data_IF_668227216867
#
_entry.id   IF_668227216867
#
_cell.length_a   1.000
_cell.length_b   1.000
_cell.length_c   1.000
_cell.angle_alpha   90.00
_cell.angle_beta   90.00
_cell.angle_gamma   90.00
#
_symmetry.space_group_name_H-M   'P 1'
#
loop_
_entity.id
_entity.type
_entity.pdbx_description
1 polymer ?
#
# COMPACT_ATOMS: atom_id res chain seq x y z
N UNK A 1 -7.88 3.49 7.00
CA UNK A 1 -7.21 3.87 5.44
C UNK A 1 -7.75 4.00 3.96
N UNK A 2 -8.25 2.87 4.15
CA UNK A 2 -8.34 2.70 2.72
C UNK A 2 -10.20 2.92 2.04
N UNK A 3 -10.84 2.61 3.63
CA UNK A 3 -12.45 3.04 3.11
C UNK A 3 -12.63 1.30 2.31
N UNK A 4 -13.69 2.17 1.18
CA UNK A 4 -14.59 1.29 0.55
C UNK A 4 -13.71 0.80 -0.82
N UNK A 5 -12.93 1.69 -1.17
CA UNK A 5 -11.97 1.25 -2.61
C UNK A 5 -11.19 0.37 -2.72
N UNK A 6 -10.99 -0.68 -1.85
CA UNK A 6 -10.38 -2.31 -1.43
C UNK A 6 -11.51 -3.13 -1.70
N UNK A 7 -12.23 -3.72 -2.17
CA UNK A 7 -12.96 -5.27 -2.27
C UNK A 7 -11.96 -5.64 -1.09
N UNK A 8 -12.19 -5.91 0.25
CA UNK A 8 -11.33 -6.75 1.08
C UNK A 8 -12.08 -8.57 1.01
N UNK A 9 -13.23 -8.41 0.74
CA UNK A 9 -13.80 -10.02 0.44
C UNK A 9 -12.87 -10.81 -0.57
N UNK A 10 -12.45 -10.02 -1.79
CA UNK A 10 -11.46 -10.66 -2.80
C UNK A 10 -10.08 -10.81 -2.73
N UNK A 11 -9.69 -10.25 -1.14
CA UNK A 11 -8.40 -9.81 -0.95
C UNK A 11 -7.99 -10.91 0.50
N UNK A 12 -7.05 -11.96 0.09
CA UNK A 12 -6.35 -12.95 1.09
C UNK A 12 -4.96 -12.44 1.13
N UNK A 13 -4.54 -12.97 2.79
CA UNK A 13 -3.63 -13.14 3.31
C UNK A 13 -2.88 -13.66 3.30
N UNK A 14 -1.68 -14.65 2.78
CA UNK A 14 -1.35 -15.99 2.42
C UNK A 14 0.06 -16.36 2.89
N UNK A 15 0.53 -17.02 3.72
CA UNK A 15 1.59 -17.52 4.53
C UNK A 15 2.27 -18.78 3.78
N UNK A 16 2.59 -17.92 2.35
CA UNK A 16 3.30 -18.65 0.94
C UNK A 16 3.72 -18.11 -0.09
N UNK A 17 4.70 -18.46 -0.43
CA UNK A 17 5.35 -18.12 -1.70
C UNK A 17 5.02 -17.60 -2.63
N UNK A 18 5.50 -16.68 -3.48
CA UNK A 18 4.14 -16.33 -4.45
C UNK A 18 4.85 -17.08 -6.05
N UNK A 19 6.38 -17.21 -5.16
CA UNK A 19 7.05 -17.73 -6.81
C UNK A 19 8.44 -18.96 -5.78
N UNK A 20 8.46 -19.16 -6.27
CA UNK A 20 9.93 -20.37 -5.41
C UNK A 20 11.22 -19.83 -4.75
N UNK A 21 11.81 -18.92 -5.27
CA UNK A 21 12.86 -18.40 -5.34
C UNK A 21 12.17 -16.96 -4.57
N UNK A 22 11.07 -16.04 -4.06
CA UNK A 22 10.70 -15.38 -3.37
C UNK A 22 11.75 -14.80 -2.01
N UNK A 23 12.66 -13.46 -2.03
CA UNK A 23 13.03 -13.89 -0.52
C UNK A 23 12.32 -13.49 0.22
N UNK A 24 13.21 -14.26 1.89
CA UNK A 24 12.31 -13.95 3.00
C UNK A 24 12.28 -12.87 3.38
N UNK A 25 12.92 -11.61 3.22
CA UNK A 25 12.03 -10.49 3.19
C UNK A 25 10.99 -9.75 2.60
N UNK A 26 10.79 -10.07 1.36
CA UNK A 26 9.97 -9.58 0.51
C UNK A 26 8.65 -9.98 0.98
N UNK A 27 7.55 -9.33 0.89
CA UNK A 27 5.72 -9.49 0.87
C UNK A 27 5.97 -8.68 -0.57
N UNK A 28 4.77 -9.64 -1.15
CA UNK A 28 3.97 -9.35 -2.85
C UNK A 28 2.99 -9.75 -2.58
N UNK A 29 2.38 -8.63 -3.67
CA UNK A 29 0.46 -8.84 -3.92
C UNK A 29 0.63 -8.41 -5.20
N UNK A 30 0.87 -9.20 -5.91
CA UNK A 30 1.19 -9.25 -7.51
C UNK A 30 -0.46 -9.52 -8.14
N UNK A 31 -1.13 -10.19 -7.48
CA UNK A 31 -2.62 -10.27 -8.29
C UNK A 31 -3.80 -9.75 -7.36
N UNK A 32 -3.67 -9.22 -6.80
CA UNK A 32 -4.72 -8.64 -5.44
C UNK A 32 -4.60 -9.69 -3.98
N UNK A 33 -3.64 -10.36 -3.91
CA UNK A 33 -3.56 -11.36 -2.82
C UNK A 33 -2.29 -10.97 -2.01
N UNK A 34 -1.73 -10.97 -1.06
CA UNK A 34 -0.69 -10.42 -0.07
C UNK A 34 0.01 -11.97 0.17
N UNK A 35 1.03 -12.36 -0.16
CA UNK A 35 2.28 -13.44 -0.35
C UNK A 35 3.15 -12.95 0.73
N UNK A 36 3.30 -13.69 1.89
CA UNK A 36 4.53 -13.47 2.75
C UNK A 36 5.22 -15.25 2.95
N UNK A 37 6.39 -14.21 2.45
CA UNK A 37 7.26 -15.83 2.67
C UNK A 37 6.94 -16.59 4.14
N UNK A 38 6.71 -18.00 3.56
CA UNK A 38 6.31 -18.71 5.26
C UNK A 38 7.82 -18.94 6.23
N UNK A 39 8.77 -18.53 5.89
CA UNK A 39 9.94 -18.35 7.25
C UNK A 39 10.46 -16.61 7.03
N UNK A 40 9.50 -15.85 7.23
CA UNK A 40 9.75 -14.47 7.20
C UNK A 40 9.16 -14.16 8.11
N UNK A 41 9.57 -12.80 8.60
CA UNK A 41 9.16 -12.07 10.20
C UNK A 41 8.22 -11.45 10.05
N UNK A 42 7.98 -10.92 8.59
CA UNK A 42 6.71 -9.84 8.48
C UNK A 42 5.36 -10.43 8.45
N UNK A 43 5.04 -11.58 8.70
CA UNK A 43 3.71 -12.27 8.52
C UNK A 43 3.97 -12.50 10.11
N UNK A 44 2.25 -11.94 10.47
CA UNK A 44 1.38 -12.25 11.60
C UNK A 44 -0.07 -12.97 11.78
N UNK A 45 -0.50 -13.36 12.61
CA UNK A 45 -1.38 -14.15 12.39
C UNK A 45 -2.74 -12.62 12.75
N UNK A 46 -2.31 -11.77 13.28
CA UNK A 46 -3.56 -10.67 13.80
C UNK A 46 -2.63 -9.00 13.58
N UNK A 47 -2.88 -8.71 12.11
CA UNK A 47 -1.78 -7.73 12.05
C UNK A 47 -2.69 -6.37 12.66
N UNK A 48 -3.98 -6.60 13.29
CA UNK A 48 -4.45 -5.21 14.19
C UNK A 48 -4.15 -4.99 15.67
N UNK A 49 -2.61 -6.18 15.79
CA UNK A 49 -1.95 -6.23 17.25
C UNK A 49 -0.47 -6.36 16.74
N UNK A 50 -0.40 -6.75 15.54
CA UNK A 50 1.37 -6.44 15.31
C UNK A 50 1.66 -4.98 15.76
N UNK A 51 3.32 -4.89 15.61
CA UNK A 51 3.52 -3.63 15.56
C UNK A 51 3.57 -2.42 14.60
N UNK A 52 3.83 -0.75 14.56
CA UNK A 52 3.24 -0.19 13.85
C UNK A 52 4.28 -0.31 12.44
N UNK A 53 5.58 -1.05 12.39
CA UNK A 53 6.38 -1.28 11.03
C UNK A 53 5.87 -2.65 10.23
N UNK A 54 5.33 -3.70 10.89
CA UNK A 54 4.20 -4.49 10.22
C UNK A 54 3.44 -4.13 10.06
N UNK A 55 2.10 -3.43 10.67
CA UNK A 55 0.80 -2.84 9.91
C UNK A 55 1.71 -1.69 8.71
N UNK A 56 2.50 -0.57 9.12
CA UNK A 56 2.75 0.00 7.70
C UNK A 56 3.16 -1.19 6.20
N UNK A 57 4.05 -2.27 6.58
CA UNK A 57 4.12 -2.99 5.44
C UNK A 57 2.64 -3.59 4.79
N UNK A 58 1.85 -3.96 5.76
CA UNK A 58 0.72 -4.47 5.30
C UNK A 58 -0.05 -3.53 4.56
N UNK A 59 -0.22 -2.27 5.19
CA UNK A 59 -0.73 -0.92 4.46
C UNK A 59 0.20 -0.59 3.17
N UNK A 60 1.42 -0.97 2.84
CA UNK A 60 1.89 -0.78 2.15
C UNK A 60 1.34 -1.91 0.44
N UNK A 61 1.64 -2.82 1.15
CA UNK A 61 0.62 -4.00 0.07
C UNK A 61 -0.42 -3.78 -0.06
N UNK A 62 -1.54 -3.35 0.85
CA UNK A 62 -2.55 -3.22 0.39
C UNK A 62 -2.96 -2.11 -0.62
N UNK A 63 -2.35 -1.04 -0.72
CA UNK A 63 -1.92 -0.29 -2.23
C UNK A 63 -1.84 -1.02 -3.31
N UNK A 64 -0.92 -2.15 -3.27
CA UNK A 64 -0.67 -2.98 -4.45
C UNK A 64 -1.53 -3.52 -5.12
N UNK A 65 -2.51 -3.78 -3.78
CA UNK A 65 -4.24 -4.91 -4.06
C UNK A 65 -4.88 -3.54 -4.48
N UNK A 66 -4.89 -2.56 -3.95
CA UNK A 66 -5.71 -1.52 -4.52
C UNK A 66 -5.25 -0.72 -5.75
N UNK A 67 -4.07 -0.92 -6.17
CA UNK A 67 -3.94 -0.83 -7.87
C UNK A 67 -4.25 -1.77 -8.84
N UNK A 68 -3.74 -3.15 -8.24
CA UNK A 68 -4.82 -4.48 -9.28
C UNK A 68 -6.48 -4.14 -9.30
N UNK A 69 -7.12 -4.39 -8.41
CA UNK A 69 -8.41 -3.91 -8.29
C UNK A 69 -8.78 -2.63 -9.29
N UNK A 70 -8.50 -1.65 -9.35
CA UNK A 70 -8.74 -0.07 -10.14
C UNK A 70 -8.14 -0.53 -11.32
N UNK A 71 -6.72 -1.13 -11.73
CA UNK A 71 -5.73 -1.29 -13.33
C UNK A 71 -5.86 -2.28 -13.69
N UNK A 72 -6.27 -3.47 -13.29
CA UNK A 72 -6.68 -5.11 -13.59
C UNK A 72 -5.31 -5.98 -12.93
N UNK A 73 -5.39 -7.47 -13.06
CA UNK A 73 -4.68 -8.35 -12.61
C UNK A 73 -3.77 -8.30 -13.18
N UNK A 74 -3.04 -7.83 -14.75
CA UNK A 74 -1.75 -7.62 -14.86
C UNK A 74 -1.12 -6.65 -14.42
N UNK A 75 -1.75 -5.16 -14.10
CA UNK A 75 -1.12 -4.21 -14.07
C UNK A 75 0.17 -4.09 -13.76
N UNK A 76 0.39 -4.80 -11.91
CA UNK A 76 1.33 -4.69 -11.48
C UNK A 76 2.65 -5.79 -11.96
N UNK A 77 2.28 -6.95 -12.25
CA UNK A 77 2.93 -8.02 -13.25
C UNK A 77 3.68 -7.40 -14.48
N UNK A 78 2.94 -6.34 -14.84
CA UNK A 78 3.86 -6.02 -16.41
C UNK A 78 4.25 -4.47 -16.58
N UNK A 79 4.05 -4.00 -15.22
CA UNK A 79 4.35 -2.43 -14.87
C UNK A 79 5.57 -2.82 -13.36
N UNK A 80 5.96 -3.75 -12.70
CA UNK A 80 6.74 -3.68 -11.97
C UNK A 80 8.27 -4.11 -12.77
N UNK A 81 8.88 -3.10 -12.47
CA UNK A 81 10.37 -3.04 -13.06
C UNK A 81 11.16 -3.53 -11.86
N UNK A 82 12.56 -4.70 -12.19
CA UNK A 82 13.28 -4.79 -10.64
C UNK A 82 13.86 -3.62 -10.72
N UNK A 83 14.25 -2.23 -11.21
CA UNK A 83 14.66 -1.18 -10.27
C UNK A 83 13.83 -0.23 -10.18
N UNK A 84 12.88 -0.19 -9.80
CA UNK A 84 11.32 -0.03 -9.35
C UNK A 84 12.10 1.20 -8.23
N UNK A 85 11.57 2.46 -8.03
CA UNK A 85 11.96 3.55 -7.35
C UNK A 85 11.30 3.56 -5.99
N UNK A 86 11.51 3.41 -4.80
CA UNK A 86 10.61 3.54 -3.74
C UNK A 86 11.23 5.00 -2.83
N UNK A 87 12.33 5.72 -3.41
CA UNK A 87 12.38 6.89 -2.81
C UNK A 87 11.74 8.25 -4.22
N UNK A 88 10.89 9.38 -3.27
CA UNK A 88 10.12 10.23 -3.65
C UNK A 88 10.52 11.33 -3.26
N UNK A 89 10.25 12.11 -3.16
CA UNK A 89 9.82 13.73 -2.67
C UNK A 89 8.35 14.72 -3.17
N UNK A 90 7.59 14.57 -2.07
CA UNK A 90 5.94 15.21 -2.94
C UNK A 90 6.10 16.47 -3.46
N UNK A 91 5.14 16.55 -4.52
CA UNK A 91 5.84 17.65 -5.28
C UNK A 91 4.54 18.19 -5.39
N UNK A 92 4.32 19.56 -5.38
CA UNK A 92 2.99 20.34 -4.82
C UNK A 92 1.84 20.41 -6.43
N UNK A 93 0.79 19.98 -5.91
CA UNK A 93 -0.51 19.81 -6.65
C UNK A 93 -0.48 18.24 -7.55
N UNK A 94 0.68 17.13 -7.33
CA UNK A 94 0.82 16.60 -7.88
C UNK A 94 -0.52 15.57 -7.39
N UNK A 95 -1.28 14.54 -7.61
CA UNK A 95 -2.04 13.81 -7.12
C UNK A 95 -1.29 12.08 -7.11
N UNK A 96 -1.86 11.82 -5.71
CA UNK A 96 -1.14 10.13 -5.60
C UNK A 96 -1.09 9.44 -6.83
N UNK A 97 -1.76 9.33 -8.24
CA UNK A 97 -1.73 8.40 -9.02
C UNK A 97 -0.59 8.53 -9.99
N UNK A 98 -0.19 9.81 -9.98
CA UNK A 98 0.94 10.66 -10.49
C UNK A 98 2.63 10.14 -10.21
N UNK A 99 2.02 9.38 -9.16
CA UNK A 99 3.65 8.71 -8.09
C UNK A 99 3.60 7.74 -8.94
N UNK A 100 4.90 6.30 -9.29
CA UNK A 100 5.48 5.44 -9.44
C UNK A 100 4.56 4.33 -8.76
N UNK A 101 4.34 3.39 -9.28
CA UNK A 101 4.07 2.36 -8.05
C UNK A 101 4.04 1.91 -6.78
N UNK A 102 5.33 1.59 -6.99
CA UNK A 102 6.38 1.64 -5.01
C UNK A 102 6.02 2.87 -4.60
N UNK A 103 6.29 3.73 -5.21
CA UNK A 103 6.16 5.46 -4.66
C UNK A 103 4.91 5.61 -3.71
N UNK A 104 4.15 5.36 -4.59
CA UNK A 104 2.41 5.34 -4.05
C UNK A 104 2.42 4.80 -2.98
N UNK A 105 2.83 3.50 -2.92
CA UNK A 105 2.72 2.38 -1.90
C UNK A 105 3.51 3.10 -0.33
N UNK A 106 4.97 3.56 -0.57
CA UNK A 106 5.37 4.23 0.18
C UNK A 106 4.96 5.61 0.85
N UNK A 107 4.20 6.46 0.42
CA UNK A 107 3.45 7.68 0.46
C UNK A 107 2.42 7.10 1.86
N UNK A 108 1.46 6.07 1.10
CA UNK A 108 0.18 5.08 1.63
C UNK A 108 0.96 5.69 3.15
N UNK A 109 1.81 4.68 3.33
CA UNK A 109 2.81 3.70 4.72
C UNK A 109 3.11 4.83 5.26
N UNK A 110 3.84 5.96 4.90
CA UNK A 110 4.75 7.13 5.33
C UNK A 110 3.11 7.72 5.96
N UNK A 111 2.17 8.09 5.42
CA UNK A 111 0.86 8.52 5.94
C UNK A 111 0.33 7.60 6.58
N UNK A 112 0.11 6.58 7.32
CA UNK A 112 -0.33 5.63 7.99
C UNK A 112 0.73 5.85 8.54
N UNK A 113 1.97 5.89 9.08
CA UNK A 113 3.19 6.06 10.32
C UNK A 113 2.56 7.40 10.83
N UNK A 114 2.19 8.58 10.03
CA UNK A 114 2.36 9.98 10.67
C UNK A 114 1.60 10.06 11.41
N UNK A 115 0.10 9.67 10.82
CA UNK A 115 -1.21 9.27 11.91
C UNK A 115 -1.21 8.55 13.00
N UNK A 116 -0.34 7.67 13.39
CA UNK A 116 -0.20 7.15 14.25
C UNK A 116 1.36 7.49 14.98
N UNK A 117 1.54 8.58 14.82
CA UNK A 117 2.50 9.26 15.58
C UNK A 117 4.11 9.59 15.38
N UNK A 118 4.17 8.49 14.20
CA UNK A 118 5.58 8.30 13.89
C UNK A 118 6.28 8.82 13.47
N UNK A 119 7.59 9.24 13.25
CA UNK A 119 8.12 10.52 12.93
C UNK A 119 8.82 9.46 11.37
N UNK A 120 8.45 9.97 10.43
CA UNK A 120 9.23 9.80 9.14
C UNK A 120 10.24 10.74 8.76
N UNK A 121 11.83 10.16 8.39
CA UNK A 121 12.87 11.03 7.89
C UNK A 121 12.64 11.66 6.50
N UNK A 122 13.00 12.64 6.79
CA UNK A 122 12.56 13.56 5.33
C UNK A 122 11.49 14.23 5.50
N UNK A 123 10.23 14.00 5.82
CA UNK A 123 9.04 14.46 6.23
C UNK A 123 8.57 15.83 7.17
N UNK A 124 8.68 17.23 5.81
CA UNK A 124 8.76 18.06 6.68
C UNK A 124 7.19 18.91 7.14
N UNK A 125 6.13 18.35 6.32
CA UNK A 125 5.23 18.45 6.33
C UNK A 125 4.12 17.30 6.76
N UNK A 126 3.59 17.15 7.71
CA UNK A 126 2.88 15.70 7.99
C UNK A 126 1.23 15.57 7.20
N UNK A 127 0.83 17.42 7.22
CA UNK A 127 -0.52 17.39 6.74
C UNK A 127 -0.45 17.26 5.42
N UNK A 128 0.00 17.74 4.44
CA UNK A 128 0.54 17.36 2.94
C UNK A 128 0.03 16.10 2.91
N UNK A 129 0.55 14.96 3.51
CA UNK A 129 0.60 13.77 2.94
C UNK A 129 -1.00 13.44 3.36
N UNK A 130 -2.23 14.10 4.25
CA UNK A 130 -3.12 13.70 4.24
C UNK A 130 -4.21 14.35 3.82
N UNK A 131 -3.27 15.13 2.78
CA UNK A 131 -4.42 16.02 1.88
C UNK A 131 -4.21 14.62 0.38
N UNK A 132 -2.96 14.52 1.11
CA UNK A 132 -2.37 13.36 -0.92
C UNK A 132 -3.47 12.20 -0.49
N UNK A 133 -3.41 11.64 0.50
CA UNK A 133 -3.76 10.05 1.08
C UNK A 133 -5.30 10.21 1.17
N UNK A 134 -6.21 10.63 0.21
CA UNK A 134 -7.57 10.58 0.42
C UNK A 134 -8.18 9.50 -0.31
N UNK A 135 -8.65 8.71 -0.12
CA UNK A 135 -9.77 7.45 -0.56
C UNK A 135 -10.68 7.50 -0.91
N UNK A 136 -11.04 8.41 -1.59
CA UNK A 136 -12.53 8.70 -1.85
C UNK A 136 -13.51 7.13 -2.40
N UNK A 137 -14.17 6.72 -1.48
CA UNK A 137 -14.90 5.67 -1.67
C UNK A 137 -16.32 6.15 -2.93
N UNK A 138 -16.65 5.00 -3.74
CA UNK A 138 -17.39 5.39 -4.99
C UNK A 138 -19.11 6.06 -4.77
N UNK A 139 -19.36 6.23 -3.12
CA UNK A 139 -20.14 6.54 -2.75
C UNK A 139 -20.38 7.66 -2.52
N UNK A 140 -19.98 8.55 -3.09
CA UNK A 140 -20.27 10.43 -2.94
C UNK A 140 -20.81 10.63 -3.94
N UNK A 141 -22.52 10.22 -4.02
CA UNK A 141 -23.45 10.93 -5.21
C UNK A 141 -24.07 12.18 -3.70
N UNK A 142 -23.55 13.48 -4.47
CA UNK A 142 -23.98 14.31 -4.19
C UNK A 142 -25.87 14.44 -4.51
N UNK A 143 -26.21 14.58 -2.82
CA UNK A 143 -27.58 15.20 -3.15
C UNK A 143 -27.58 16.53 -3.13
N UNK A 144 -27.74 17.02 -4.30
CA UNK A 144 -28.00 18.32 -4.16
C UNK A 144 -29.71 18.21 -4.23
N UNK A 145 -30.22 18.57 -3.00
CA UNK A 145 -31.46 19.39 -3.32
C UNK A 145 -32.03 20.73 -3.03
#
# INVERSE_FOLDING_TARGET
>A
MFGDVIDYEKVTIRRRKWFPFQPRTITMAPRGHVHFHPRGEAYCDDFSKADILRQGLLIHELVHVWQVQTRGKWFLVTRRMPWARYDYALKPGWPLERYGIEQQAEIVKHAFWLRNGIKVAGVADPAAYDLLVRFRGAGGRSVSG
#
